data_IF_744433014230
#
_entry.id   IF_744433014230
#
_cell.length_a   1.000
_cell.length_b   1.000
_cell.length_c   1.000
_cell.angle_alpha   90.00
_cell.angle_beta   90.00
_cell.angle_gamma   90.00
#
_symmetry.space_group_name_H-M   'P 1'
#
loop_
_entity.id
_entity.type
_entity.pdbx_description
1 polymer ?
#
# COMPACT_ATOMS: atom_id res chain seq x y z
N UNK A 1 6.85 -5.84 -7.51
CA UNK A 1 6.91 -5.40 -5.95
C UNK A 1 7.08 -4.01 -5.75
N UNK A 2 6.40 -2.52 -6.46
CA UNK A 2 6.79 -1.70 -6.74
C UNK A 2 7.05 -1.13 -5.32
N UNK A 3 6.12 -0.66 -4.46
CA UNK A 3 5.94 -0.01 -2.97
C UNK A 3 6.86 -0.13 -2.55
N UNK A 4 7.21 -1.56 -2.60
CA UNK A 4 8.14 -2.28 -1.43
C UNK A 4 9.85 -1.50 -1.70
N UNK A 5 9.79 -1.62 -3.27
CA UNK A 5 11.00 -1.22 -4.10
C UNK A 5 11.27 0.53 -3.60
N UNK A 6 10.03 0.83 -3.92
CA UNK A 6 10.03 2.78 -4.33
C UNK A 6 10.69 3.40 -2.76
N UNK A 7 9.50 2.32 -1.47
CA UNK A 7 9.63 3.01 -0.57
C UNK A 7 10.38 2.32 0.83
N UNK A 8 11.77 1.45 0.09
CA UNK A 8 12.74 0.70 0.67
C UNK A 8 12.39 0.19 1.60
N UNK A 9 10.82 -0.34 2.20
CA UNK A 9 10.29 -0.86 3.48
C UNK A 9 10.62 -2.42 3.56
N UNK A 10 10.92 -3.01 2.66
CA UNK A 10 10.96 -4.90 2.77
C UNK A 10 11.94 -5.07 1.63
N UNK A 11 11.89 -6.73 1.52
CA UNK A 11 12.71 -6.93 0.37
C UNK A 11 11.27 -7.58 -0.96
N UNK A 12 11.68 -7.37 -1.85
CA UNK A 12 11.08 -8.00 -3.11
C UNK A 12 11.53 -9.04 -3.70
N UNK A 13 10.71 -10.54 -3.65
CA UNK A 13 11.65 -11.52 -4.16
C UNK A 13 10.61 -12.02 -5.42
N UNK A 14 11.12 -12.40 -6.67
CA UNK A 14 10.43 -12.86 -7.83
C UNK A 14 9.59 -14.09 -7.34
N UNK A 15 8.56 -14.27 -7.38
CA UNK A 15 7.50 -15.42 -7.38
C UNK A 15 8.26 -16.80 -7.61
N UNK A 16 7.87 -18.04 -7.03
CA UNK A 16 7.95 -19.06 -7.20
C UNK A 16 10.34 -19.32 -7.05
N UNK A 17 10.80 -18.29 -6.60
CA UNK A 17 12.07 -18.26 -6.41
C UNK A 17 12.17 -18.50 -5.07
N UNK A 18 12.92 -19.68 -4.44
CA UNK A 18 13.09 -20.42 -3.05
C UNK A 18 14.64 -19.39 -2.92
N UNK A 19 15.11 -19.87 -3.45
CA UNK A 19 16.49 -19.54 -3.29
C UNK A 19 16.77 -17.40 -3.42
N UNK A 20 15.91 -16.90 -4.17
CA UNK A 20 15.98 -15.52 -4.21
C UNK A 20 15.55 -15.33 -2.32
N UNK A 21 14.51 -15.94 -2.19
CA UNK A 21 13.84 -15.71 -0.54
C UNK A 21 14.68 -15.81 0.41
N UNK A 22 15.70 -17.21 0.22
CA UNK A 22 16.52 -17.44 1.18
C UNK A 22 17.52 -16.30 1.19
N UNK A 23 18.13 -15.92 -0.21
CA UNK A 23 18.72 -14.97 0.45
C UNK A 23 18.68 -13.65 0.53
N UNK A 24 17.60 -13.16 0.50
CA UNK A 24 17.00 -12.17 1.38
C UNK A 24 16.68 -12.57 3.06
N UNK A 25 16.04 -13.18 3.42
CA UNK A 25 16.29 -13.84 4.81
C UNK A 25 17.74 -13.61 5.20
N UNK A 26 18.63 -14.22 4.91
CA UNK A 26 19.99 -14.19 5.17
C UNK A 26 20.52 -12.63 5.17
N UNK A 27 20.32 -12.18 4.22
CA UNK A 27 20.75 -10.71 4.20
C UNK A 27 19.48 -9.96 6.00
N UNK A 28 18.80 -10.37 6.01
CA UNK A 28 17.77 -9.42 6.87
C UNK A 28 18.49 -10.15 8.27
N UNK A 29 18.69 -11.32 8.42
CA UNK A 29 19.32 -11.87 9.59
C UNK A 29 20.65 -11.46 9.77
N UNK A 30 21.51 -10.73 8.73
CA UNK A 30 22.81 -10.01 8.91
C UNK A 30 22.65 -8.36 9.10
N UNK A 31 21.93 -8.11 9.00
CA UNK A 31 21.64 -6.42 9.24
C UNK A 31 20.39 -6.37 10.04
N UNK A 32 20.12 -6.45 11.43
CA UNK A 32 18.67 -6.06 12.03
C UNK A 32 19.02 -4.35 12.31
N UNK A 33 19.53 -3.72 12.16
CA UNK A 33 19.77 -2.28 11.98
C UNK A 33 18.87 -1.65 10.79
N UNK A 34 19.13 -2.68 9.61
CA UNK A 34 18.88 -1.96 8.90
C UNK A 34 16.98 -2.95 8.41
N UNK A 35 16.85 -3.77 8.95
CA UNK A 35 15.29 -4.49 9.22
C UNK A 35 14.47 -3.24 10.17
N UNK A 36 15.32 -2.46 10.77
CA UNK A 36 14.38 -1.84 11.54
C UNK A 36 13.77 -0.29 11.02
N UNK A 37 14.63 -0.06 10.20
CA UNK A 37 14.66 1.40 9.35
C UNK A 37 13.54 1.01 7.95
N UNK A 38 13.50 -0.46 7.59
CA UNK A 38 12.58 -1.13 6.79
C UNK A 38 10.73 -0.68 7.35
N UNK A 39 11.05 -1.56 8.80
CA UNK A 39 10.14 -1.34 9.72
C UNK A 39 8.81 0.35 9.66
N UNK A 40 10.34 0.96 9.84
CA UNK A 40 9.81 2.54 10.14
C UNK A 40 8.83 2.66 8.97
N UNK A 41 9.54 2.40 7.69
CA UNK A 41 9.09 3.48 6.69
C UNK A 41 8.11 2.76 6.17
N UNK A 42 7.97 1.40 6.06
CA UNK A 42 6.53 0.69 6.17
C UNK A 42 5.27 1.01 6.66
N UNK A 43 5.79 0.96 8.08
CA UNK A 43 4.95 2.44 8.99
C UNK A 43 4.54 3.43 8.37
N UNK A 44 5.07 4.32 8.23
CA UNK A 44 5.08 5.53 7.65
C UNK A 44 4.27 5.31 6.34
N UNK A 45 4.80 4.74 5.38
CA UNK A 45 3.72 4.26 3.92
C UNK A 45 2.24 3.83 4.30
N UNK A 46 2.18 2.98 5.34
CA UNK A 46 1.02 2.52 5.78
C UNK A 46 -0.09 3.50 6.28
N UNK A 47 0.07 3.99 6.97
CA UNK A 47 -0.71 5.85 7.26
C UNK A 47 -0.43 6.68 6.55
N UNK A 48 0.45 6.83 5.73
CA UNK A 48 0.39 7.75 4.08
C UNK A 48 -0.60 7.49 3.28
N UNK A 49 -0.61 6.10 2.60
CA UNK A 49 -1.65 5.57 1.80
C UNK A 49 -2.66 4.86 2.00
N UNK A 50 -2.53 4.17 3.10
CA UNK A 50 -3.91 3.02 3.36
C UNK A 50 -4.43 3.41 4.70
N UNK A 51 -4.63 4.30 5.26
CA UNK A 51 -5.49 4.20 6.57
C UNK A 51 -6.36 4.54 6.21
N UNK A 52 -7.42 3.33 7.32
CA UNK A 52 -8.91 3.21 6.80
C UNK A 52 -9.68 4.36 6.89
N UNK A 53 -9.48 5.33 7.84
CA UNK A 53 -10.76 6.15 8.16
C UNK A 53 -10.20 7.28 7.06
N UNK A 54 -9.31 7.57 6.94
CA UNK A 54 -9.07 8.29 5.55
C UNK A 54 -9.76 7.84 4.26
N UNK A 55 -9.31 6.45 4.12
CA UNK A 55 -10.30 5.74 3.17
C UNK A 55 -11.43 5.79 2.61
N UNK A 56 -11.88 5.55 4.24
CA UNK A 56 -13.22 5.72 3.92
C UNK A 56 -14.04 6.85 3.83
N UNK A 57 -13.53 7.71 4.77
CA UNK A 57 -13.89 9.46 4.73
C UNK A 57 -14.05 9.42 3.21
N UNK A 58 -12.95 9.60 2.28
CA UNK A 58 -12.55 9.86 1.19
C UNK A 58 -13.40 8.53 0.23
N UNK A 59 -14.05 7.46 0.76
CA UNK A 59 -14.99 7.68 -0.24
C UNK A 59 -16.23 7.55 0.06
N UNK A 60 -16.73 8.48 1.33
CA UNK A 60 -18.15 8.37 1.42
C UNK A 60 -18.18 9.99 1.14
N UNK A 61 -17.16 11.15 1.21
CA UNK A 61 -17.27 12.35 0.21
C UNK A 61 -17.41 11.77 -1.39
N UNK A 62 -17.05 10.66 -1.70
CA UNK A 62 -17.22 10.43 -3.09
C UNK A 62 -18.30 9.77 -3.83
N UNK A 63 -18.88 9.36 -2.79
CA UNK A 63 -20.64 8.86 -2.98
C UNK A 63 -21.33 9.65 -2.79
N UNK A 64 -21.12 10.78 -1.73
CA UNK A 64 -21.64 12.49 -1.33
C UNK A 64 -21.84 13.26 -2.67
N UNK A 65 -21.19 13.14 -3.35
CA UNK A 65 -20.61 14.01 -4.57
C UNK A 65 -21.01 13.56 -5.75
N UNK A 66 -21.84 12.19 -5.77
CA UNK A 66 -23.09 11.93 -7.17
C UNK A 66 -24.15 11.94 -6.55
N UNK A 67 -24.41 12.30 -5.17
CA UNK A 67 -26.06 12.91 -4.98
C UNK A 67 -25.88 14.34 -5.07
N UNK A 68 -25.39 15.12 -5.10
CA UNK A 68 -25.65 16.74 -5.66
C UNK A 68 -25.02 16.67 -6.98
N UNK A 69 -25.11 16.08 -7.93
CA UNK A 69 -24.70 16.17 -9.25
C UNK A 69 -26.45 15.59 -9.73
N UNK A 70 -26.85 16.75 -10.80
CA UNK A 70 -28.32 16.55 -11.55
C UNK A 70 -27.91 15.62 -12.45
N UNK A 71 -28.81 14.83 -12.02
CA UNK A 71 -28.82 13.32 -13.30
C UNK A 71 -28.69 13.70 -14.53
N UNK A 72 -27.96 13.62 -15.20
CA UNK A 72 -27.61 13.38 -16.71
C UNK A 72 -28.08 12.79 -17.85
N UNK A 73 -29.10 11.62 -16.57
CA UNK A 73 -29.38 10.91 -17.64
C UNK A 73 -31.19 10.59 -17.97
N UNK A 74 -31.74 10.81 -18.97
CA UNK A 74 -33.29 10.94 -18.76
C UNK A 74 -33.80 9.52 -18.55
N UNK A 75 -35.09 9.67 -17.43
CA UNK A 75 -35.26 8.70 -16.71
C UNK A 75 -35.73 7.81 -17.97
N UNK A 76 -36.19 6.58 -18.20
CA UNK A 76 -37.19 5.87 -19.00
C UNK A 76 -38.83 5.74 -18.22
N UNK A 77 -39.51 5.90 -19.21
CA UNK A 77 -40.58 5.57 -18.94
C UNK A 77 -41.42 4.68 -18.33
#
# INVERSE_FOLDING_TARGET
>A
AELIERHGCGFAVPPADPAAFADALERAAADRGALKVMGERGLALARQEFDRTRLADRWVDWLEATLDKPAAHPRPK
#
